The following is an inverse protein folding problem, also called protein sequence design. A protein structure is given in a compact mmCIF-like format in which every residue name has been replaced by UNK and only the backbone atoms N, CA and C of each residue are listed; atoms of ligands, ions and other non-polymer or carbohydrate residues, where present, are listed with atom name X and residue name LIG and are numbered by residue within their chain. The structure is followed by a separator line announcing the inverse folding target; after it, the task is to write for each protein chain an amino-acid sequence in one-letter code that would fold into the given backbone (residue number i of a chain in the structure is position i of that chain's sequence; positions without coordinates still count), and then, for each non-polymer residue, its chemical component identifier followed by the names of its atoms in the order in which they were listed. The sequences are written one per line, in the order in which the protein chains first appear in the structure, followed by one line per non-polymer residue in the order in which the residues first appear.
data_IF_101944309722
#
_entry.id   IF_101944309722
#
_cell.length_a   1.000
_cell.length_b   1.000
_cell.length_c   1.000
_cell.angle_alpha   90.00
_cell.angle_beta   90.00
_cell.angle_gamma   90.00
#
_symmetry.space_group_name_H-M   'P 1'
#
loop_
_entity.id
_entity.type
_entity.pdbx_description
1 polymer ?
#
# COMPACT_ATOMS: atom_id res chain seq x y z
N UNK A 1 9.36 1.96 5.45
CA UNK A 1 8.18 0.52 6.71
C UNK A 1 7.28 0.53 6.32
N UNK A 2 5.95 0.01 6.80
CA UNK A 2 4.57 0.13 6.83
C UNK A 2 4.84 0.84 8.93
N UNK A 3 4.34 1.48 9.05
CA UNK A 3 3.41 2.15 10.45
C UNK A 3 1.85 2.30 10.55
N UNK A 4 1.76 2.62 9.84
CA UNK A 4 0.38 2.98 10.04
C UNK A 4 -0.77 2.80 9.07
N UNK A 5 -2.22 1.79 8.58
CA UNK A 5 -2.74 2.04 7.47
C UNK A 5 -4.31 2.58 8.69
N UNK A 6 -4.86 3.06 8.12
CA UNK A 6 -6.11 3.69 8.50
C UNK A 6 -7.31 3.74 7.35
N UNK A 7 -8.17 3.24 7.66
CA UNK A 7 -9.36 3.08 6.70
C UNK A 7 -11.33 3.05 7.30
N UNK A 8 -11.92 3.86 6.37
CA UNK A 8 -13.12 4.09 6.84
C UNK A 8 -14.11 4.07 5.71
N UNK A 9 -15.42 3.69 5.73
CA UNK A 9 -16.37 3.16 4.98
C UNK A 9 -15.68 2.49 3.38
N UNK A 10 -15.20 1.06 3.86
CA UNK A 10 -14.80 -0.02 2.95
C UNK A 10 -15.98 -0.83 3.37
N UNK A 11 -16.51 -1.80 2.97
CA UNK A 11 -16.99 -2.94 3.01
C UNK A 11 -17.54 -3.35 4.43
N UNK A 12 -16.52 -3.79 5.34
CA UNK A 12 -17.10 -3.93 6.87
C UNK A 12 -16.59 -2.73 7.78
N UNK A 13 -16.10 -1.97 7.29
CA UNK A 13 -15.65 -0.57 8.21
C UNK A 13 -16.55 0.18 7.78
N UNK A 14 -17.12 0.61 8.71
CA UNK A 14 -17.73 1.70 8.93
C UNK A 14 -17.64 2.78 9.25
N UNK A 15 -16.56 2.85 10.53
CA UNK A 15 -16.14 3.60 11.34
C UNK A 15 -14.08 3.91 10.77
N UNK A 16 -14.12 4.55 11.18
CA UNK A 16 -12.57 4.71 11.03
C UNK A 16 -11.72 3.61 11.81
N UNK A 17 -11.18 3.01 10.97
CA UNK A 17 -10.07 2.12 12.06
C UNK A 17 -8.43 2.25 11.54
N UNK A 18 -7.80 2.39 12.66
CA UNK A 18 -6.34 2.24 12.19
C UNK A 18 -5.65 0.97 12.60
N UNK A 19 -5.09 0.18 11.67
CA UNK A 19 -3.66 -0.78 11.79
C UNK A 19 -2.53 -0.15 12.11
N UNK A 20 -1.97 -0.79 13.59
CA UNK A 20 -0.58 -0.38 14.07
C UNK A 20 0.28 -0.96 14.05
N UNK A 21 1.51 -0.88 13.17
CA UNK A 21 2.69 -1.86 13.43
C UNK A 21 3.57 -1.18 14.67
N UNK A 22 2.97 0.01 15.12
CA UNK A 22 3.93 0.52 16.77
C UNK A 22 3.78 -0.47 17.34
N UNK A 23 4.71 -1.04 18.21
CA UNK A 23 5.64 -1.48 19.29
C UNK A 23 4.55 -1.11 20.74
N UNK A 24 3.29 -1.34 21.17
CA UNK A 24 3.47 -1.47 22.42
C UNK A 24 4.84 -1.08 23.53
N UNK A 25 4.91 0.28 23.95
CA UNK A 25 5.36 0.47 25.28
C UNK A 25 5.11 -0.02 26.34
N UNK A 26 4.27 -1.10 26.84
CA UNK A 26 3.66 -0.93 27.86
C UNK A 26 4.62 -1.76 29.13
N UNK A 27 4.62 -0.96 29.94
CA UNK A 27 5.76 -1.27 31.27
C UNK A 27 5.62 -2.50 31.87
N UNK A 28 4.58 -3.10 31.29
CA UNK A 28 4.15 -4.65 32.25
C UNK A 28 4.87 -5.92 31.70
N UNK A 29 5.00 -6.01 30.45
CA UNK A 29 5.95 -6.20 29.36
C UNK A 29 6.89 -6.58 28.85
N UNK A 30 8.02 -5.19 29.67
CA UNK A 30 9.21 -4.86 28.89
C UNK A 30 9.79 -6.48 29.23
N UNK A 31 9.75 -7.76 30.13
CA UNK A 31 9.93 -8.72 29.96
C UNK A 31 10.41 -9.93 28.99
N UNK A 32 8.74 -9.51 28.02
CA UNK A 32 8.76 -10.22 27.06
C UNK A 32 9.01 -10.10 25.46
N UNK A 33 8.74 -8.39 25.48
CA UNK A 33 9.63 -8.25 23.81
C UNK A 33 10.82 -7.72 23.83
N UNK A 34 11.61 -8.84 23.84
CA UNK A 34 13.47 -8.48 23.14
C UNK A 34 13.64 -7.68 22.27
N UNK A 35 14.27 -6.86 23.15
CA UNK A 35 14.87 -5.05 22.30
C UNK A 35 15.58 -5.65 20.55
N UNK A 36 15.56 -7.16 20.50
CA UNK A 36 16.03 -7.74 19.54
C UNK A 36 14.86 -8.50 18.62
N UNK A 37 13.77 -8.34 18.97
CA UNK A 37 12.10 -8.27 18.05
C UNK A 37 11.57 -7.06 17.28
N UNK A 38 12.09 -5.87 17.59
CA UNK A 38 11.35 -4.97 16.91
C UNK A 38 12.79 -4.13 15.83
N UNK A 39 12.30 -3.48 15.30
CA UNK A 39 12.59 -2.91 14.08
C UNK A 39 13.00 -1.01 14.51
N UNK A 40 14.02 -0.99 14.92
CA UNK A 40 14.11 0.88 15.35
C UNK A 40 14.44 1.62 13.91
N UNK A 41 13.55 2.63 13.57
CA UNK A 41 13.64 3.47 12.30
C UNK A 41 13.42 4.47 12.68
N UNK A 42 14.41 5.74 12.68
CA UNK A 42 13.86 7.21 13.63
C UNK A 42 13.49 7.29 15.26
N UNK A 43 12.54 7.69 15.48
CA UNK A 43 11.92 7.65 16.76
C UNK A 43 10.72 6.80 16.58
N UNK A 44 10.42 5.93 15.57
CA UNK A 44 9.69 4.54 15.43
C UNK A 44 10.01 3.06 16.29
N UNK A 45 9.49 2.69 17.17
CA UNK A 45 9.36 1.38 17.08
C UNK A 45 8.65 0.24 16.56
N UNK A 46 8.72 -0.42 15.45
CA UNK A 46 8.10 -1.60 14.64
C UNK A 46 7.96 -2.64 14.51
N UNK A 47 7.15 -3.27 14.94
CA UNK A 47 6.94 -4.93 15.12
C UNK A 47 7.23 -5.24 13.47
N UNK A 48 8.24 -5.98 13.37
CA UNK A 48 8.24 -6.98 11.92
C UNK A 48 7.25 -7.99 11.41
N UNK A 49 6.71 -8.50 12.33
CA UNK A 49 5.08 -9.31 11.87
C UNK A 49 3.90 -9.13 13.23
N UNK A 50 3.05 -9.05 12.00
CA UNK A 50 1.71 -8.86 12.91
C UNK A 50 0.89 -9.98 12.17
N UNK A 51 0.10 -10.60 13.41
CA UNK A 51 -1.03 -11.73 12.77
C UNK A 51 -2.38 -11.40 13.43
N UNK A 52 -3.15 -11.13 12.37
CA UNK A 52 -4.48 -11.48 12.85
C UNK A 52 -5.43 -12.23 12.37
N UNK A 53 -6.22 -12.27 13.94
CA UNK A 53 -6.74 -13.31 14.27
C UNK A 53 -8.52 -12.79 14.78
N UNK A 54 -9.35 -13.63 14.83
CA UNK A 54 -10.91 -13.36 14.89
C UNK A 54 -11.98 -14.46 14.21
N UNK A 55 -13.23 -13.57 14.73
CA UNK A 55 -13.74 -14.51 14.55
C UNK A 55 -14.69 -14.59 12.58
N UNK A 56 -15.02 -15.36 11.62
CA UNK A 56 -15.62 -15.53 11.05
C UNK A 56 -16.13 -14.05 10.30
N UNK A 57 -15.82 -13.40 9.23
CA UNK A 57 -16.24 -12.05 9.03
C UNK A 57 -16.23 -10.90 9.98
N UNK A 58 -15.11 -11.14 10.35
CA UNK A 58 -14.59 -9.78 11.50
C UNK A 58 -13.81 -8.69 10.85
N UNK A 59 -13.57 -8.93 9.25
CA UNK A 59 -13.29 -7.50 8.53
C UNK A 59 -11.77 -8.29 8.69
N UNK A 60 -11.23 -9.48 9.04
CA UNK A 60 -9.73 -9.14 8.71
C UNK A 60 -9.27 -9.16 7.23
N UNK A 61 -9.77 -10.26 6.39
CA UNK A 61 -9.34 -10.27 4.61
C UNK A 61 -9.98 -8.99 4.29
N UNK A 62 -10.77 -8.09 4.77
CA UNK A 62 -11.45 -6.58 4.58
C UNK A 62 -10.08 -5.53 4.39
N UNK A 63 -9.27 -5.73 5.55
CA UNK A 63 -8.72 -4.79 5.56
C UNK A 63 -6.68 -5.30 5.19
N UNK A 64 -6.78 -6.89 4.68
CA UNK A 64 -5.94 -6.47 3.44
C UNK A 64 -6.34 -6.26 1.90
N UNK A 65 -7.16 -6.63 1.55
CA UNK A 65 -8.01 -5.83 0.29
C UNK A 65 -8.03 -4.33 0.73
N UNK A 66 -8.28 -3.60 1.60
CA UNK A 66 -8.57 -2.44 1.93
C UNK A 66 -6.90 -1.77 1.37
N UNK A 67 -6.34 -2.54 1.82
CA UNK A 67 -4.46 -2.21 1.51
C UNK A 67 -4.21 -2.29 0.20
N UNK A 68 -4.37 -3.20 -0.34
CA UNK A 68 -4.43 -4.21 -2.06
C UNK A 68 -4.78 -2.80 -2.92
N UNK A 69 -6.49 -2.77 -2.67
CA UNK A 69 -7.34 -1.30 -3.16
C UNK A 69 -6.18 -0.23 -3.21
N UNK A 70 -5.82 0.23 -2.03
CA UNK A 70 -5.04 2.06 -2.14
C UNK A 70 -3.91 1.37 -2.98
N UNK A 71 -3.06 0.56 -2.44
CA UNK A 71 -2.00 0.06 -2.86
C UNK A 71 -1.99 0.23 -4.77
N UNK A 72 -3.24 -0.31 -5.37
CA UNK A 72 -3.51 -0.21 -6.71
C UNK A 72 -4.28 0.80 -7.35
N UNK A 73 -4.98 1.57 -6.40
CA UNK A 73 -5.30 3.21 -6.91
C UNK A 73 -3.93 4.08 -7.26
N UNK A 74 -3.22 4.03 -6.31
CA UNK A 74 -1.41 4.59 -6.25
C UNK A 74 -0.63 4.09 -7.46
N UNK A 75 -0.90 2.81 -8.06
CA UNK A 75 -0.15 2.21 -9.19
C UNK A 75 -0.65 2.57 -10.51
N UNK A 76 -2.09 2.51 -10.73
CA UNK A 76 -2.96 2.52 -11.60
C UNK A 76 -3.82 3.75 -11.87
N UNK A 77 -4.04 4.48 -11.38
CA UNK A 77 -4.56 6.12 -11.52
C UNK A 77 -4.59 6.88 -12.29
N UNK A 78 -2.81 6.62 -12.97
CA UNK A 78 -2.72 7.55 -14.42
C UNK A 78 -2.72 6.85 -15.70
N UNK A 79 -3.24 5.43 -15.89
CA UNK A 79 -4.22 4.60 -16.83
C UNK A 79 -5.46 4.92 -16.79
N UNK A 80 -5.83 5.50 -15.97
CA UNK A 80 -7.63 6.37 -16.00
C UNK A 80 -7.80 7.27 -17.05
N UNK A 81 -8.95 6.97 -18.02
CA UNK A 81 -9.61 7.69 -18.82
C UNK A 81 -10.23 8.67 -17.28
N UNK A 82 -10.74 9.50 -17.88
CA UNK A 82 -11.23 10.64 -17.17
C UNK A 82 -13.09 10.19 -16.94
N UNK A 83 -13.84 8.98 -17.59
CA UNK A 83 -15.20 8.36 -17.22
C UNK A 83 -14.56 6.81 -16.81
N UNK A 84 -13.28 6.78 -16.63
CA UNK A 84 -13.30 5.31 -15.92
C UNK A 84 -13.71 5.35 -14.37
N UNK A 85 -14.14 4.25 -14.16
CA UNK A 85 -14.71 4.31 -12.39
C UNK A 85 -13.86 4.14 -11.42
N UNK A 86 -14.04 4.24 -10.67
CA UNK A 86 -12.92 3.88 -9.32
C UNK A 86 -13.13 2.99 -8.26
N UNK A 87 -12.58 1.72 -8.21
CA UNK A 87 -13.07 0.62 -7.14
C UNK A 87 -13.44 0.73 -6.03
N UNK A 88 -14.81 1.87 -6.08
CA UNK A 88 -15.50 2.03 -4.70
C UNK A 88 -16.53 0.87 -4.24
N UNK A 89 -16.38 0.26 -3.30
CA UNK A 89 -17.08 -0.67 -2.50
C UNK A 89 -17.31 -0.52 -1.18
N UNK A 90 -18.09 0.93 -0.60
CA UNK A 90 -18.33 1.68 0.91
C UNK A 90 -19.30 0.60 1.36
N UNK A 91 -19.11 0.94 2.65
CA UNK A 91 -19.75 -0.05 3.74
C UNK A 91 -21.40 0.21 2.99
N UNK A 92 -22.43 -0.88 2.86
CA UNK A 92 -23.25 -0.95 2.88
C UNK A 92 -24.39 -1.01 3.72
N UNK A 93 -24.59 -1.49 5.08
CA UNK A 93 -25.17 -1.82 5.73
C UNK A 93 -26.18 -0.97 6.62
N UNK A 94 -25.50 0.54 6.22
CA UNK A 94 -26.33 1.61 6.89
C UNK A 94 -26.72 2.64 5.44
N UNK A 95 -27.61 3.15 5.28
CA UNK A 95 -28.29 4.15 4.91
C UNK A 95 -27.70 5.14 4.33
N UNK A 96 -26.86 5.71 4.79
CA UNK A 96 -26.20 7.40 4.71
C UNK A 96 -24.64 6.42 4.78
N UNK A 97 -24.67 5.56 4.81
CA UNK A 97 -22.46 5.61 4.36
C UNK A 97 -22.58 5.07 2.65
N UNK A 98 -23.39 4.58 2.04
CA UNK A 98 -23.69 4.49 0.57
C UNK A 98 -23.19 5.50 -0.39
N UNK A 99 -23.79 6.71 0.17
CA UNK A 99 -22.89 7.84 -0.29
C UNK A 99 -21.95 8.64 0.24
N UNK A 100 -21.53 8.43 1.33
CA UNK A 100 -20.02 8.54 1.54
C UNK A 100 -18.83 8.18 1.18
N UNK A 101 -18.07 9.21 1.34
CA UNK A 101 -16.39 9.09 0.32
C UNK A 101 -15.80 7.28 1.37
N UNK A 102 -15.01 7.14 0.62
CA UNK A 102 -13.75 5.61 1.51
C UNK A 102 -12.92 6.81 1.52
N UNK A 103 -12.63 6.13 2.29
CA UNK A 103 -11.12 6.72 3.10
C UNK A 103 -9.91 5.92 3.58
N UNK A 104 -9.03 6.21 2.89
CA UNK A 104 -7.21 5.18 3.05
C UNK A 104 -6.57 6.42 3.31
N UNK A 105 -5.47 6.30 4.50
CA UNK A 105 -4.52 6.42 4.77
C UNK A 105 -3.79 5.58 5.13
N UNK A 106 -2.30 5.60 4.93
CA UNK A 106 -0.98 4.76 5.38
C UNK A 106 -0.05 6.14 5.71
N UNK A 107 0.59 5.67 6.69
CA UNK A 107 1.66 6.29 7.42
C UNK A 107 3.33 5.31 6.52
N UNK A 108 4.02 5.55 6.57
CA UNK A 108 5.33 4.58 6.30
C UNK A 108 6.70 5.34 6.14
N UNK A 109 7.47 4.77 6.36
CA UNK A 109 8.98 4.97 6.34
C UNK A 109 9.10 4.95 4.98
N UNK A 110 10.45 5.82 4.56
CA UNK A 110 11.17 5.93 3.07
C UNK A 110 12.13 7.17 3.16
N UNK A 111 13.40 6.24 3.08
CA UNK A 111 14.70 7.64 2.74
C UNK A 111 14.67 8.10 4.20
N UNK A 112 14.31 7.49 5.53
CA UNK A 112 14.53 8.78 6.66
C UNK A 112 13.49 9.38 6.72
N UNK A 113 12.71 9.64 5.76
CA UNK A 113 11.55 10.25 6.91
C UNK A 113 10.18 9.47 6.81
N UNK A 114 9.18 9.81 7.67
CA UNK A 114 7.97 8.79 7.70
C UNK A 114 7.01 10.03 6.62
N UNK A 115 6.50 9.41 5.63
CA UNK A 115 4.96 10.36 4.86
C UNK A 115 3.82 9.53 5.44
N UNK A 116 3.03 10.44 5.27
CA UNK A 116 1.94 10.22 5.54
C UNK A 116 0.94 10.56 4.72
N UNK A 117 0.51 9.95 3.71
CA UNK A 117 -0.40 9.72 2.39
C UNK A 117 -2.14 9.08 2.48
N UNK A 118 -2.77 10.18 1.84
CA UNK A 118 -4.47 9.74 1.96
C UNK A 118 -5.41 10.31 0.81
N UNK A 119 -5.94 9.75 1.00
CA UNK A 119 -7.28 10.10 0.10
C UNK A 119 -8.40 9.49 0.20
N UNK A 120 -9.97 10.58 -0.39
CA UNK A 120 -11.12 9.88 0.08
C UNK A 120 -11.73 10.12 -1.67
N UNK A 121 -12.42 8.93 -1.81
CA UNK A 121 -12.59 8.87 -3.15
C UNK A 121 -14.28 8.37 -3.49
N UNK A 122 -15.16 8.17 -4.34
CA UNK A 122 -15.92 7.53 -4.47
C UNK A 122 -15.90 7.10 -5.61
N UNK A 123 -17.73 6.65 -6.20
CA UNK A 123 -17.36 5.85 -7.51
C UNK A 123 -16.85 6.25 -8.61
N UNK A 124 -16.46 7.72 -8.73
CA UNK A 124 -16.15 8.56 -10.06
C UNK A 124 -14.90 9.56 -9.91
N UNK A 125 -14.83 9.94 -8.31
CA UNK A 125 -13.71 11.12 -7.86
C UNK A 125 -13.06 11.01 -6.69
N UNK A 126 -12.01 11.47 -6.92
CA UNK A 126 -11.10 11.69 -6.11
C UNK A 126 -11.61 13.03 -5.13
N UNK A 127 -12.49 13.16 -3.97
CA UNK A 127 -12.80 14.11 -3.12
C UNK A 127 -11.48 14.93 -2.38
N UNK A 128 -10.80 14.42 -1.80
CA UNK A 128 -9.72 14.53 -1.05
C UNK A 128 -8.10 13.97 -1.40
N UNK A 129 -7.11 14.50 -1.34
CA UNK A 129 -5.78 13.92 -1.66
C UNK A 129 -4.67 14.25 -0.63
N UNK A 130 -4.39 13.88 0.22
CA UNK A 130 -3.11 14.64 0.45
C UNK A 130 -1.75 14.09 0.84
N UNK A 131 -0.88 14.85 0.96
CA UNK A 131 0.23 14.26 0.99
C UNK A 131 1.67 14.81 2.32
N UNK A 132 1.82 14.47 3.05
CA UNK A 132 2.54 15.26 3.93
C UNK A 132 3.94 14.37 4.50
N UNK A 133 5.14 14.89 4.92
CA UNK A 133 6.28 14.51 5.15
C UNK A 133 7.37 14.26 6.50
N UNK A 134 7.63 14.03 6.94
CA UNK A 134 8.58 14.24 8.49
C UNK A 134 9.40 13.23 8.45
N UNK A 135 10.58 14.67 7.65
CA UNK A 135 12.32 13.91 8.08
C UNK A 135 12.47 13.77 9.69
N UNK A 136 13.11 12.41 9.59
CA UNK A 136 13.73 12.04 11.17
C UNK A 136 14.39 13.43 12.21
N UNK A 137 15.24 14.11 11.65
CA UNK A 137 15.92 14.73 12.16
C UNK A 137 15.04 16.04 12.53
N UNK A 138 13.50 15.95 11.81
CA UNK A 138 12.85 17.21 12.35
C UNK A 138 11.51 16.93 13.65
N UNK A 139 11.31 17.85 13.86
CA UNK A 139 10.10 17.04 14.62
C UNK A 139 8.57 17.67 14.26
N UNK A 140 8.30 18.66 13.43
CA UNK A 140 7.47 18.97 12.78
C UNK A 140 7.15 18.18 11.61
N UNK A 141 5.42 17.84 11.07
CA UNK A 141 4.97 17.25 10.00
C UNK A 141 4.77 18.66 8.70
N UNK A 142 5.73 18.30 7.49
CA UNK A 142 5.35 19.27 6.49
C UNK A 142 4.04 18.83 5.88
N UNK A 143 3.80 19.59 5.19
CA UNK A 143 2.59 19.31 4.30
C UNK A 143 3.33 19.55 2.84
N UNK A 144 3.19 18.80 1.63
CA UNK A 144 3.76 18.65 0.38
C UNK A 144 2.47 19.08 -0.34
N UNK A 145 1.56 18.32 -0.40
CA UNK A 145 0.24 19.58 -1.07
C UNK A 145 -0.90 18.44 -0.10
N UNK A 146 -2.14 19.24 -0.74
CA UNK A 146 -3.37 19.24 -0.32
C UNK A 146 -4.36 19.20 -1.71
N UNK A 147 -5.39 18.63 -1.97
CA UNK A 147 -6.46 18.24 -2.77
C UNK A 147 -7.64 18.52 -2.13
N UNK A 148 -8.59 19.53 -2.23
CA UNK A 148 -10.04 19.13 -2.25
C UNK A 148 -11.07 19.69 -3.13
N UNK A 149 -11.63 18.43 -3.54
CA UNK A 149 -12.50 18.76 -4.99
C UNK A 149 -11.42 18.63 -5.62
N UNK A 150 -11.82 19.92 -6.97
CA UNK A 150 -10.54 20.20 -8.11
C UNK A 150 -9.79 21.30 -8.11
N UNK A 151 -9.43 21.63 -6.65
CA UNK A 151 -8.42 22.29 -5.81
C UNK A 151 -6.92 21.23 -5.44
N UNK A 152 -6.07 21.50 -6.43
CA UNK A 152 -5.09 20.99 -5.89
C UNK A 152 -3.89 22.41 -5.26
N UNK A 153 -3.80 22.35 -3.55
CA UNK A 153 -3.15 23.11 -3.46
C UNK A 153 -1.13 22.63 -3.24
N UNK A 154 0.03 22.96 -3.80
CA UNK A 154 1.09 22.47 -3.65
C UNK A 154 2.09 23.39 -2.88
N UNK A 155 2.76 23.03 -1.77
CA UNK A 155 3.45 24.05 -1.22
C UNK A 155 5.13 23.84 -1.99
N UNK A 156 5.50 24.63 -2.68
CA UNK A 156 6.23 24.35 -3.60
C UNK A 156 7.89 24.82 -2.86
N UNK A 157 7.97 25.04 -1.59
CA UNK A 157 9.00 25.09 -1.15
C UNK A 157 9.48 23.83 -0.09
N UNK A 158 8.41 22.62 -0.36
CA UNK A 158 8.67 21.69 0.43
C UNK A 158 8.58 20.64 -0.96
N UNK A 159 7.64 20.43 -1.87
CA UNK A 159 7.25 19.91 -3.28
C UNK A 159 7.10 20.47 -4.44
N UNK A 160 8.76 21.36 -5.11
CA UNK A 160 8.70 22.11 -5.87
C UNK A 160 8.44 20.84 -7.05
N UNK A 161 8.46 19.34 -7.28
CA UNK A 161 8.53 18.78 -8.20
C UNK A 161 6.51 18.36 -8.61
N UNK A 162 5.73 19.33 -7.50
CA UNK A 162 4.38 19.02 -7.70
C UNK A 162 3.91 20.69 -8.65
N UNK A 163 5.09 21.62 -8.40
CA UNK A 163 4.27 23.04 -8.80
C UNK A 163 4.07 23.34 -10.44
N UNK A 164 3.09 23.67 -11.00
CA UNK A 164 2.32 24.27 -12.08
C UNK A 164 1.68 22.58 -12.32
N UNK A 165 1.72 21.18 -12.36
CA UNK A 165 1.02 20.33 -12.20
C UNK A 165 -0.16 20.03 -11.96
N UNK A 166 -0.91 21.24 -11.56
CA UNK A 166 -2.02 21.01 -10.13
C UNK A 166 -3.56 20.91 -11.28
N UNK A 167 -3.18 21.84 -12.76
CA UNK A 167 -4.32 21.15 -13.63
C UNK A 167 -4.23 19.98 -14.27
N UNK A 168 -3.18 19.23 -14.74
CA UNK A 168 -3.28 17.86 -15.18
C UNK A 168 -3.52 16.79 -14.62
N UNK A 169 -4.03 16.93 -13.31
CA UNK A 169 -4.81 16.08 -12.84
C UNK A 169 -6.43 15.65 -12.74
N UNK A 170 -6.82 15.09 -13.15
CA UNK A 170 -8.22 14.38 -13.47
C UNK A 170 -8.61 14.14 -12.17
N UNK A 171 -10.46 14.51 -12.20
CA UNK A 171 -11.39 14.35 -11.25
C UNK A 171 -11.06 13.05 -10.71
N UNK A 172 -10.50 12.01 -11.24
CA UNK A 172 -10.37 10.80 -11.10
C UNK A 172 -8.68 10.30 -10.55
N UNK A 173 -7.91 11.23 -10.52
CA UNK A 173 -6.45 10.49 -10.83
C UNK A 173 -5.93 11.05 -9.69
N UNK A 174 -5.41 10.41 -8.60
CA UNK A 174 -4.52 10.73 -7.95
C UNK A 174 -3.14 12.00 -8.29
N UNK A 175 -3.28 13.09 -7.44
CA UNK A 175 -2.24 13.55 -7.74
C UNK A 175 -0.54 13.39 -7.52
N UNK A 176 -0.26 12.31 -6.65
CA UNK A 176 1.13 12.06 -6.17
C UNK A 176 1.61 10.80 -7.78
N UNK A 177 0.03 9.92 -8.21
CA UNK A 177 0.79 9.05 -8.86
C UNK A 177 1.15 10.02 -10.54
N UNK A 178 0.11 11.21 -10.69
CA UNK A 178 0.41 11.79 -11.73
C UNK A 178 1.81 12.89 -11.47
N UNK A 179 2.33 13.28 -10.57
CA UNK A 179 3.60 13.61 -10.28
C UNK A 179 5.20 12.89 -10.72
N UNK A 180 4.51 11.60 -10.01
CA UNK A 180 5.36 10.19 -10.22
C UNK A 180 5.45 10.19 -11.89
N UNK A 181 4.75 10.04 -12.54
CA UNK A 181 4.75 9.45 -14.06
C UNK A 181 5.68 10.76 -15.23
N UNK A 182 5.48 12.16 -14.52
CA UNK A 182 6.16 13.25 -14.62
C UNK A 182 7.83 13.62 -14.56
N UNK A 183 7.92 12.53 -13.95
CA UNK A 183 9.39 12.02 -12.87
C UNK A 183 9.68 12.81 -11.61
N UNK A 184 8.80 13.39 -11.27
CA UNK A 184 8.96 13.49 -9.89
C UNK A 184 10.23 12.62 -9.15
N UNK A 185 10.59 12.75 -8.52
CA UNK A 185 12.18 12.23 -8.03
C UNK A 185 11.44 11.69 -6.35
N UNK A 186 10.86 12.80 -5.97
CA UNK A 186 10.29 12.36 -4.59
C UNK A 186 8.79 11.20 -4.60
N UNK A 187 8.02 11.49 -5.43
CA UNK A 187 6.67 10.84 -5.66
C UNK A 187 7.21 9.47 -6.36
N UNK A 188 8.33 9.28 -7.31
CA UNK A 188 8.35 7.84 -7.59
C UNK A 188 9.01 7.44 -6.26
N UNK A 189 9.82 7.83 -5.28
CA UNK A 189 10.56 7.45 -4.37
C UNK A 189 9.53 6.74 -3.36
N UNK A 190 8.37 7.16 -3.23
CA UNK A 190 6.99 6.88 -2.68
C UNK A 190 6.15 5.71 -3.31
N UNK A 191 5.98 6.03 -4.50
CA UNK A 191 5.57 4.77 -5.51
C UNK A 191 6.19 3.55 -5.45
N UNK A 192 7.62 3.62 -5.26
CA UNK A 192 8.68 2.82 -5.11
C UNK A 192 8.19 2.23 -3.88
N UNK A 193 7.88 2.58 -2.78
CA UNK A 193 7.23 1.98 -1.62
C UNK A 193 5.79 0.73 -1.71
N UNK A 194 5.06 1.94 -2.40
CA UNK A 194 4.46 0.82 -3.05
C UNK A 194 4.09 -0.14 -3.80
N UNK A 195 5.09 -0.20 -4.74
CA UNK A 195 5.68 -1.56 -5.78
C UNK A 195 5.89 -2.37 -4.67
N UNK A 196 6.69 -1.68 -3.92
CA UNK A 196 7.04 -3.16 -3.07
C UNK A 196 6.12 -3.61 -1.60
N UNK A 197 4.89 -3.62 -1.87
CA UNK A 197 4.15 -3.84 -0.83
C UNK A 197 3.52 -4.69 -1.63
N UNK A 198 3.53 -6.25 -1.23
CA UNK A 198 2.78 -7.63 -1.83
C UNK A 198 2.14 -8.21 -0.73
N UNK A 199 1.02 -8.14 -1.48
CA UNK A 199 -0.49 -8.78 -0.84
C UNK A 199 -0.44 -10.31 -1.27
N UNK A 200 -0.19 -10.97 -0.65
CA UNK A 200 -0.39 -12.33 -1.05
C UNK A 200 -1.91 -13.09 -0.74
N UNK A 201 -2.97 -13.88 -1.74
CA UNK A 201 -3.94 -14.69 -1.14
C UNK A 201 -3.66 -15.89 -2.24
N UNK A 202 -3.66 -16.85 -0.69
CA UNK A 202 -4.22 -18.16 -1.41
C UNK A 202 -5.24 -18.72 -1.74
N UNK A 203 -6.26 -17.53 -2.16
CA UNK A 203 -7.43 -18.11 -2.93
C UNK A 203 -7.49 -17.24 -3.94
N UNK A 204 -6.78 -16.43 -4.24
CA UNK A 204 -6.27 -15.95 -5.82
C UNK A 204 -5.02 -16.07 -6.29
N UNK A 205 -4.89 -16.86 -7.04
CA UNK A 205 -3.28 -17.44 -7.67
C UNK A 205 -3.16 -16.68 -8.74
N UNK A 206 -3.72 -15.46 -9.04
CA UNK A 206 -3.38 -14.68 -10.29
C UNK A 206 -1.76 -14.12 -10.11
N UNK A 207 -1.36 -14.66 -10.89
CA UNK A 207 0.19 -13.70 -10.93
C UNK A 207 1.06 -14.91 -9.84
N UNK A 208 1.03 -15.58 -9.44
CA UNK A 208 2.16 -16.62 -9.01
C UNK A 208 2.29 -17.42 -10.25
N UNK A 209 1.80 -18.03 -10.70
CA UNK A 209 2.64 -18.80 -11.76
C UNK A 209 3.58 -17.84 -13.30
N UNK A 210 2.78 -16.73 -13.15
CA UNK A 210 4.45 -15.73 -13.60
C UNK A 210 5.30 -15.84 -12.91
N UNK A 211 4.98 -15.48 -11.73
CA UNK A 211 6.13 -15.32 -10.73
C UNK A 211 7.43 -16.50 -10.61
N UNK A 212 6.30 -17.56 -10.17
CA UNK A 212 7.18 -18.84 -9.85
C UNK A 212 7.77 -19.36 -11.03
N UNK A 213 6.89 -19.59 -12.59
CA UNK A 213 7.79 -19.60 -13.77
C UNK A 213 9.09 -18.80 -14.42
N UNK A 214 9.07 -17.14 -13.61
CA UNK A 214 10.20 -16.53 -13.84
C UNK A 214 11.09 -17.02 -12.84
N UNK A 215 10.99 -17.05 -11.67
CA UNK A 215 11.89 -17.73 -10.82
C UNK A 215 12.38 -19.20 -11.38
N UNK A 216 11.71 -19.72 -11.71
CA UNK A 216 12.45 -21.15 -12.23
C UNK A 216 13.21 -20.84 -13.75
N UNK A 217 13.05 -20.07 -14.40
CA UNK A 217 13.38 -19.66 -16.07
C UNK A 217 14.60 -18.78 -16.08
N UNK A 218 14.72 -18.18 -15.22
CA UNK A 218 15.86 -17.15 -14.71
C UNK A 218 16.85 -17.16 -13.78
N UNK A 219 16.31 -18.72 -12.80
CA UNK A 219 17.55 -19.01 -11.51
C UNK A 219 16.96 -18.08 -11.04
N UNK A 220 16.46 -17.36 -10.07
CA UNK A 220 16.18 -15.83 -9.15
C UNK A 220 16.05 -17.09 -7.65
N UNK A 221 16.71 -16.12 -7.23
CA UNK A 221 16.70 -16.58 -5.70
C UNK A 221 15.17 -17.00 -5.10
N UNK A 222 15.27 -18.55 -4.34
CA UNK A 222 14.22 -19.45 -4.21
C UNK A 222 13.58 -20.21 -5.07
N UNK A 223 14.75 -20.56 -6.45
CA UNK A 223 14.58 -21.38 -7.18
C UNK A 223 15.26 -22.89 -6.58
N UNK A 224 16.16 -22.81 -6.22
CA UNK A 224 17.29 -23.91 -5.41
C UNK A 224 16.38 -24.50 -4.33
N UNK A 225 16.12 -23.50 -3.47
CA UNK A 225 15.57 -23.82 -2.28
C UNK A 225 13.54 -25.06 -2.59
N UNK A 226 13.47 -23.81 -3.59
CA UNK A 226 11.99 -24.78 -3.68
C UNK A 226 12.24 -26.06 -4.92
N UNK A 227 13.07 -26.26 -5.44
CA UNK A 227 13.75 -27.55 -5.84
C UNK A 227 13.85 -28.35 -4.96
N UNK A 228 14.58 -28.06 -3.70
CA UNK A 228 14.64 -28.75 -2.75
C UNK A 228 13.72 -29.28 -2.29
N UNK A 229 12.78 -28.59 -1.68
CA UNK A 229 11.24 -28.78 -1.27
C UNK A 229 10.65 -29.41 -1.99
N UNK A 230 11.18 -29.21 -3.37
CA UNK A 230 10.04 -30.75 -3.96
C UNK A 230 10.56 -31.93 -4.18
N UNK A 231 11.47 -32.22 -3.74
CA UNK A 231 12.81 -33.32 -3.70
C UNK A 231 11.60 -33.73 -2.61
N UNK A 232 11.89 -33.00 -1.10
CA UNK A 232 11.01 -33.81 -0.25
C UNK A 232 9.56 -33.68 0.09
N UNK A 233 8.94 -33.54 -0.91
CA UNK A 233 7.60 -33.56 -1.18
C UNK A 233 7.05 -34.94 -2.03
N UNK A 234 8.62 -35.77 -1.92
CA UNK A 234 7.95 -37.10 -3.11
C UNK A 234 7.11 -37.10 -3.93
N UNK A 235 6.90 -35.89 -5.11
CA UNK A 235 5.67 -35.68 -6.11
C UNK A 235 6.27 -36.82 -7.45
N UNK A 236 6.88 -37.49 -6.96
CA UNK A 236 7.32 -38.72 -8.45
C UNK A 236 8.31 -38.11 -9.19
N UNK A 237 9.01 -37.14 -8.99
CA UNK A 237 10.29 -36.48 -9.57
C UNK A 237 11.37 -36.18 -8.53
N UNK A 238 12.53 -35.81 -9.04
CA UNK A 238 13.70 -35.39 -8.20
C UNK A 238 13.55 -33.94 -8.90
N UNK A 239 13.76 -33.81 -10.07
CA UNK A 239 13.96 -32.34 -10.65
C UNK A 239 13.22 -32.42 -11.76
N UNK A 240 13.10 -30.70 -12.06
CA UNK A 240 12.74 -30.22 -13.20
C UNK A 240 13.17 -28.85 -13.77
N UNK A 241 12.80 -28.38 -14.48
CA UNK A 241 13.50 -27.75 -15.55
C UNK A 241 12.38 -26.57 -16.28
N UNK A 242 12.03 -24.82 -16.20
CA UNK A 242 11.35 -23.95 -16.85
C UNK A 242 11.74 -24.43 -18.20
N UNK A 243 11.31 -23.89 -19.00
CA UNK A 243 11.63 -23.54 -20.56
C UNK A 243 10.86 -22.42 -21.74
N UNK A 244 11.44 -21.49 -22.26
CA UNK A 244 10.40 -20.94 -23.21
C UNK A 244 9.77 -21.70 -24.17
N UNK A 245 8.22 -21.66 -24.38
CA UNK A 245 7.57 -22.24 -25.59
C UNK A 245 8.29 -21.43 -26.94
N UNK A 246 8.95 -22.55 -27.71
CA UNK A 246 8.76 -21.51 -29.16
C UNK A 246 7.01 -20.82 -29.54
N UNK A 247 6.60 -19.24 -30.03
CA UNK A 247 5.79 -19.22 -30.73
C UNK A 247 5.38 -20.34 -31.66
N UNK A 248 4.09 -20.36 -31.63
CA UNK A 248 3.36 -21.19 -32.83
C UNK A 248 3.14 -20.35 -34.45
#
# INVERSE_FOLDING_TARGET
MLVDFTVKNYRSFKDERTFSMEACSMERHEQSVHEQSVINEGEHRLLPLAILYGANSSGKSNLIRAIRVMKEMVKRSVQLNEDDLLPYDPFTLDKTTVSQPTLFEIRFIRERAVYRYGFEYNRNEIISEWLYEKPFEEKEEHELFERSGDVIEVLSENFPEGEGKENLANKNRLFLSLVAQLKGEKSNSIIGWFRKCYVLSGVDSEGYEDFTHKMFLEHLDGADEAQDFFKELQLGFNTFSAKKSKPI
#
